data_IF_853320666208
#
_entry.id   IF_853320666208
#
_cell.length_a   1.000
_cell.length_b   1.000
_cell.length_c   1.000
_cell.angle_alpha   90.00
_cell.angle_beta   90.00
_cell.angle_gamma   90.00
#
_symmetry.space_group_name_H-M   'P 1'
#
loop_
_entity.id
_entity.type
_entity.pdbx_description
1 polymer ?
#
# COMPACT_ATOMS: atom_id res chain seq x y z
N UNK A 1 -7.47 2.48 9.65
CA UNK A 1 -7.48 3.02 8.07
C UNK A 1 -8.48 3.05 7.56
N UNK A 2 -9.65 2.77 7.94
CA UNK A 2 -11.30 2.62 7.25
C UNK A 2 -11.55 4.42 7.42
N UNK A 3 -10.55 5.12 8.91
CA UNK A 3 -11.17 6.44 9.01
C UNK A 3 -9.96 7.40 7.99
N UNK A 4 -9.58 6.93 7.30
CA UNK A 4 -7.92 7.70 6.28
C UNK A 4 -8.63 7.46 5.01
N UNK A 5 -8.74 6.36 5.03
CA UNK A 5 -9.21 5.59 3.29
C UNK A 5 -10.59 5.32 3.07
N UNK A 6 -11.35 6.11 2.69
CA UNK A 6 -12.81 6.01 2.58
C UNK A 6 -13.18 4.37 1.73
N UNK A 7 -12.47 4.03 0.23
CA UNK A 7 -12.21 3.17 -0.26
C UNK A 7 -11.05 2.59 -0.76
N UNK A 8 -10.45 1.02 -0.45
CA UNK A 8 -9.47 0.85 -1.28
C UNK A 8 -10.05 -0.37 -2.04
N UNK A 9 -9.25 -0.26 -3.07
CA UNK A 9 -9.31 -1.07 -4.41
C UNK A 9 -8.27 -2.11 -4.40
N UNK A 10 -8.29 -3.54 -4.64
CA UNK A 10 -7.21 -4.17 -4.76
C UNK A 10 -7.56 -4.90 -6.01
N UNK A 11 -6.25 -5.61 -6.55
CA UNK A 11 -6.74 -7.02 -8.20
C UNK A 11 -6.37 -8.17 -7.02
N UNK A 12 -7.24 -8.61 -8.15
CA UNK A 12 -7.11 -10.14 -7.70
C UNK A 12 -5.71 -10.95 -7.21
N UNK A 13 -4.76 -10.45 -7.93
CA UNK A 13 -3.42 -11.07 -7.68
C UNK A 13 -2.38 -10.63 -5.81
N UNK A 14 -3.51 -9.25 -5.09
CA UNK A 14 -3.26 -8.66 -3.90
C UNK A 14 -4.01 -9.47 -2.92
N UNK A 15 -5.00 -9.85 -3.78
CA UNK A 15 -6.44 -10.18 -2.77
C UNK A 15 -5.76 -11.89 -2.71
N UNK A 16 -4.94 -12.32 -3.37
CA UNK A 16 -4.62 -14.14 -3.58
C UNK A 16 -3.62 -14.40 -2.53
N UNK A 17 -2.76 -12.78 -2.50
CA UNK A 17 -1.47 -13.33 -1.64
C UNK A 17 -1.98 -12.43 -0.25
N UNK A 18 -3.07 -11.84 -0.04
CA UNK A 18 -3.70 -11.61 1.53
C UNK A 18 -4.18 -12.78 1.99
N UNK A 19 -5.39 -13.73 1.05
CA UNK A 19 -5.79 -14.72 1.45
C UNK A 19 -5.02 -15.92 1.49
N UNK A 20 -3.74 -16.22 1.16
CA UNK A 20 -2.89 -17.08 0.95
C UNK A 20 -1.69 -16.90 2.37
N UNK A 21 -1.77 -15.66 3.00
CA UNK A 21 -1.00 -15.43 4.02
C UNK A 21 -1.43 -16.13 5.26
N UNK A 22 -0.18 -17.58 5.65
CA UNK A 22 -0.26 -17.68 6.61
C UNK A 22 0.63 -17.94 7.45
N UNK A 23 0.70 -16.49 7.83
CA UNK A 23 1.68 -16.17 8.78
C UNK A 23 0.48 -15.97 10.50
N UNK A 24 1.06 -16.39 11.59
CA UNK A 24 0.23 -16.89 12.57
C UNK A 24 0.93 -15.41 13.59
N UNK A 25 0.22 -14.05 13.49
CA UNK A 25 -0.08 -12.95 14.02
C UNK A 25 -0.79 -11.68 13.41
N UNK A 26 -0.59 -10.90 14.35
CA UNK A 26 -1.33 -9.59 13.58
C UNK A 26 -1.56 -9.29 12.20
N UNK A 27 -2.20 -9.11 11.37
CA UNK A 27 -1.71 -8.98 9.99
C UNK A 27 -2.93 -9.78 9.21
N UNK A 28 -3.19 -10.42 9.52
CA UNK A 28 -4.30 -11.43 8.71
C UNK A 28 -5.55 -10.49 8.90
N UNK A 29 -5.95 -10.28 7.19
CA UNK A 29 -7.43 -9.43 6.72
C UNK A 29 -8.07 -10.80 6.91
N UNK A 30 -9.08 -10.74 7.12
CA UNK A 30 -10.56 -11.45 6.00
C UNK A 30 -11.32 -10.18 5.09
N UNK A 31 -10.73 -10.32 3.80
CA UNK A 31 -11.14 -9.84 3.09
C UNK A 31 -12.85 -9.54 3.34
N UNK A 32 -13.60 -10.98 3.74
CA UNK A 32 -14.78 -10.41 3.53
C UNK A 32 -15.77 -9.57 4.69
N UNK A 33 -15.21 -9.33 5.65
CA UNK A 33 -15.67 -8.82 7.00
C UNK A 33 -14.83 -7.01 6.12
N UNK A 34 -13.95 -6.76 5.83
CA UNK A 34 -13.63 -5.44 5.33
C UNK A 34 -14.57 -4.64 4.45
N UNK A 35 -15.40 -4.25 4.47
CA UNK A 35 -16.29 -3.29 3.64
C UNK A 35 -15.88 -2.72 2.71
N UNK A 36 -14.77 -1.55 3.18
CA UNK A 36 -14.45 -0.61 3.01
C UNK A 36 -12.68 -1.13 1.54
N UNK A 37 -12.68 -2.73 1.61
CA UNK A 37 -11.49 -3.19 0.47
C UNK A 37 -12.59 -3.73 -0.45
N UNK A 38 -12.39 -3.33 -2.16
CA UNK A 38 -13.00 -3.58 -3.09
C UNK A 38 -11.68 -4.66 -3.72
N UNK A 39 -11.99 -5.64 -4.17
CA UNK A 39 -11.53 -6.64 -5.26
C UNK A 39 -11.75 -6.37 -6.65
N UNK A 40 -11.16 -6.11 -7.23
CA UNK A 40 -11.76 -5.78 -8.69
C UNK A 40 -10.63 -6.55 -9.43
N UNK A 41 -11.29 -6.89 -10.77
CA UNK A 41 -10.78 -7.91 -11.73
C UNK A 41 -10.49 -7.21 -12.99
N UNK A 42 -8.53 -7.10 -13.42
CA UNK A 42 -8.42 -6.18 -14.72
C UNK A 42 -9.29 -6.67 -15.79
N UNK A 43 -9.80 -5.47 -17.07
CA UNK A 43 -10.22 -5.75 -17.96
C UNK A 43 -9.87 -6.26 -18.70
N UNK A 44 -8.39 -6.05 -19.14
CA UNK A 44 -7.96 -6.31 -19.82
C UNK A 44 -6.53 -6.44 -19.48
N UNK A 45 -5.24 -7.30 -19.65
CA UNK A 45 -4.57 -8.10 -18.95
C UNK A 45 -2.98 -7.47 -19.90
N UNK A 46 -3.37 -6.72 -20.64
CA UNK A 46 -2.24 -6.08 -22.09
C UNK A 46 -1.59 -5.23 -21.06
N UNK A 47 -1.87 -4.48 -20.72
CA UNK A 47 -1.04 -3.65 -19.70
C UNK A 47 0.04 -3.94 -18.68
N UNK A 48 -0.58 -4.66 -17.69
CA UNK A 48 0.05 -5.40 -16.47
C UNK A 48 0.91 -6.17 -17.40
N UNK A 49 0.71 -6.81 -18.63
CA UNK A 49 1.81 -7.75 -19.16
C UNK A 49 3.28 -7.27 -19.63
N UNK A 50 3.02 -5.68 -19.35
CA UNK A 50 4.02 -4.68 -20.47
C UNK A 50 4.57 -4.38 -18.99
N UNK A 51 3.44 -4.71 -17.79
CA UNK A 51 5.00 -4.25 -16.73
C UNK A 51 5.51 -5.70 -15.72
N UNK A 52 5.10 -6.62 -16.03
CA UNK A 52 5.65 -7.94 -15.82
C UNK A 52 7.29 -8.07 -15.54
N UNK A 53 7.81 -7.76 -16.88
CA UNK A 53 9.33 -7.51 -17.16
C UNK A 53 10.21 -6.93 -15.53
N UNK A 54 9.77 -6.08 -15.20
CA UNK A 54 10.19 -5.14 -14.13
C UNK A 54 9.41 -5.15 -12.56
N UNK A 55 8.35 -5.93 -12.96
CA UNK A 55 6.99 -5.82 -11.73
C UNK A 55 6.65 -6.90 -11.11
N UNK A 56 6.55 -7.22 -9.93
CA UNK A 56 5.58 -8.39 -9.73
C UNK A 56 4.34 -7.99 -10.00
N UNK A 57 3.25 -9.62 -10.09
CA UNK A 57 2.22 -9.58 -10.88
C UNK A 57 1.67 -8.62 -9.87
N UNK A 58 1.31 -8.51 -8.36
CA UNK A 58 0.89 -7.58 -7.85
C UNK A 58 0.56 -6.21 -7.80
N UNK A 59 1.98 -5.87 -8.34
CA UNK A 59 2.12 -4.55 -8.27
C UNK A 59 1.93 -4.27 -9.59
N UNK A 60 2.22 -5.07 -10.81
CA UNK A 60 1.51 -5.04 -12.27
C UNK A 60 0.12 -4.91 -12.25
N UNK A 61 -0.54 -5.64 -11.39
CA UNK A 61 -1.70 -5.79 -11.49
C UNK A 61 -2.80 -3.69 -10.62
N UNK A 62 -2.09 -3.65 -9.91
CA UNK A 62 -2.38 -2.27 -8.91
C UNK A 62 -2.26 -1.17 -10.23
N UNK A 63 -0.69 -0.99 -10.86
CA UNK A 63 -0.78 -0.06 -11.70
C UNK A 63 -1.74 -0.32 -13.09
N UNK A 64 -2.11 -1.28 -13.65
CA UNK A 64 -2.80 -1.77 -14.92
C UNK A 64 -3.99 -1.49 -14.43
N UNK A 65 -4.64 -1.66 -13.19
CA UNK A 65 -6.24 -1.64 -12.96
C UNK A 65 -6.26 0.20 -11.95
N UNK A 66 -5.29 0.64 -11.78
CA UNK A 66 -4.83 2.32 -11.33
C UNK A 66 -5.48 2.51 -13.10
N UNK A 67 -4.60 2.18 -14.27
CA UNK A 67 -5.02 2.89 -15.05
C UNK A 67 -6.15 2.84 -16.20
N UNK A 68 -6.32 1.27 -15.72
CA UNK A 68 -8.00 1.04 -16.23
C UNK A 68 -8.95 2.12 -15.64
N UNK A 69 -8.95 2.49 -14.69
CA UNK A 69 -10.64 3.07 -13.57
C UNK A 69 -9.98 4.31 -13.80
N UNK A 70 -9.10 5.09 -14.41
CA UNK A 70 -8.31 6.14 -14.27
C UNK A 70 -7.87 7.13 -12.97
N UNK A 71 -7.46 6.26 -12.25
CA UNK A 71 -7.37 6.67 -10.81
C UNK A 71 -5.96 7.29 -10.70
N UNK A 72 -5.97 8.79 -9.85
CA UNK A 72 -4.58 9.11 -9.83
C UNK A 72 -3.81 9.09 -8.49
N UNK A 73 -4.23 7.91 -7.87
CA UNK A 73 -3.72 7.59 -6.70
C UNK A 73 -3.08 6.50 -6.67
N UNK A 74 -2.30 5.68 -6.63
CA UNK A 74 -2.04 4.34 -5.80
C UNK A 74 -1.30 3.97 -4.19
N UNK A 75 -1.40 2.92 -4.18
CA UNK A 75 -0.03 2.32 -2.82
C UNK A 75 0.21 1.57 -3.23
N UNK A 76 1.78 1.89 -2.86
CA UNK A 76 2.72 1.22 -3.41
C UNK A 76 3.98 1.32 -2.26
N UNK A 77 4.75 0.44 -1.72
CA UNK A 77 5.65 0.28 -0.79
C UNK A 77 7.56 0.28 -1.69
N UNK A 78 7.25 -0.73 -2.62
CA UNK A 78 8.18 -1.10 -3.27
C UNK A 78 8.95 -0.05 -4.15
N UNK A 79 10.20 0.32 -4.37
CA UNK A 79 10.60 1.68 -5.07
C UNK A 79 10.82 1.50 -6.33
N UNK A 80 10.70 0.54 -6.94
CA UNK A 80 10.82 0.27 -8.49
C UNK A 80 9.32 0.79 -8.80
N UNK A 81 8.33 -0.06 -8.24
CA UNK A 81 6.94 0.21 -7.91
C UNK A 81 6.55 1.42 -8.57
N UNK A 82 6.98 2.13 -7.43
CA UNK A 82 6.62 3.62 -7.05
C UNK A 82 7.32 4.23 -8.21
N UNK A 83 8.43 3.86 -8.66
CA UNK A 83 8.87 4.23 -9.95
C UNK A 83 8.24 4.47 -11.21
N UNK A 84 8.03 2.55 -11.47
CA UNK A 84 6.99 2.79 -12.74
C UNK A 84 5.77 3.62 -12.55
N UNK A 85 4.65 3.74 -11.37
CA UNK A 85 3.99 4.07 -11.25
C UNK A 85 3.89 6.12 -11.60
N UNK A 86 5.11 6.29 -11.22
CA UNK A 86 5.08 8.07 -11.07
C UNK A 86 5.58 8.02 -12.43
N UNK A 87 6.21 7.30 -13.28
CA UNK A 87 6.81 7.46 -14.62
C UNK A 87 5.26 7.29 -15.83
N UNK A 88 4.55 6.80 -14.79
CA UNK A 88 2.88 6.56 -15.71
C UNK A 88 2.08 7.91 -15.16
N UNK A 89 2.39 9.23 -14.50
CA UNK A 89 1.54 10.11 -13.99
C UNK A 89 0.88 9.34 -13.16
N UNK A 90 0.47 8.73 -11.84
CA UNK A 90 0.39 7.84 -11.35
C UNK A 90 0.66 8.33 -9.66
N UNK A 91 -0.27 9.44 -8.59
CA UNK A 91 0.87 9.13 -7.24
C UNK A 91 0.62 8.52 -6.60
N UNK A 92 1.80 8.16 -5.60
CA UNK A 92 2.04 7.24 -5.38
C UNK A 92 1.84 7.90 -3.45
N UNK A 93 1.24 6.65 -2.73
CA UNK A 93 1.14 6.60 -1.55
C UNK A 93 2.07 5.33 -1.08
N UNK A 94 2.59 5.12 0.60
CA UNK A 94 3.11 4.42 0.61
C UNK A 94 1.91 3.83 2.30
N UNK A 95 2.37 3.15 2.77
CA UNK A 95 2.03 2.46 3.98
C UNK A 95 2.12 3.53 4.92
N UNK A 96 3.74 3.73 5.37
CA UNK A 96 3.99 5.04 6.22
C UNK A 96 3.45 5.98 5.54
N UNK A 97 2.79 6.75 4.41
CA UNK A 97 2.38 7.59 4.32
C UNK A 97 0.82 7.76 4.76
N UNK A 98 0.27 6.88 5.11
CA UNK A 98 -1.04 7.16 5.28
C UNK A 98 -0.87 6.83 6.82
N UNK A 99 -0.26 6.66 7.76
CA UNK A 99 0.34 6.46 9.08
C UNK A 99 0.22 7.75 9.58
N UNK A 100 1.25 8.72 8.78
CA UNK A 100 1.10 10.09 8.92
C UNK A 100 0.07 10.84 8.72
N UNK A 101 -0.79 10.51 7.21
CA UNK A 101 -2.18 10.97 7.53
C UNK A 101 -3.19 10.44 8.36
N UNK A 102 -3.33 9.67 8.77
CA UNK A 102 -3.95 9.23 9.90
C UNK A 102 -3.85 10.12 11.01
N UNK A 103 -2.09 10.26 11.55
CA UNK A 103 -1.85 11.26 12.86
C UNK A 103 -2.29 12.65 12.16
N UNK A 104 -2.31 13.39 11.18
CA UNK A 104 -2.51 14.73 10.98
C UNK A 104 -4.24 15.11 10.55
N UNK A 105 -4.66 13.49 10.52
CA UNK A 105 -6.44 14.11 10.70
C UNK A 105 -6.51 13.42 12.39
N UNK A 106 -6.06 13.53 13.19
CA UNK A 106 -6.12 13.04 14.51
C UNK A 106 -6.21 11.61 14.95
N UNK A 107 -6.85 10.51 13.37
CA UNK A 107 -7.09 9.15 13.97
C UNK A 107 -6.16 8.31 14.67
N UNK A 108 -4.80 8.41 14.81
CA UNK A 108 -4.03 8.03 15.79
C UNK A 108 -2.92 9.10 16.07
N UNK A 109 -2.55 8.66 17.48
CA UNK A 109 -1.65 9.66 18.81
C UNK A 109 -0.34 9.68 18.61
N UNK A 110 0.43 8.94 17.65
CA UNK A 110 1.69 8.63 17.37
C UNK A 110 2.19 7.76 16.30
N UNK A 111 2.76 7.83 15.23
CA UNK A 111 2.93 7.12 14.00
C UNK A 111 4.60 6.16 14.69
N UNK A 112 5.22 6.43 15.49
CA UNK A 112 7.00 5.78 16.42
C UNK A 112 6.10 4.50 16.41
N UNK A 113 5.07 4.19 17.49
CA UNK A 113 4.86 2.83 17.61
C UNK A 113 4.13 1.71 16.90
N UNK A 114 3.88 2.84 15.89
CA UNK A 114 2.92 1.47 14.65
C UNK A 114 4.53 1.09 13.61
N UNK A 115 5.38 2.06 13.31
CA UNK A 115 6.75 1.94 12.50
C UNK A 115 7.49 0.77 13.40
N UNK A 116 7.55 0.67 15.17
CA UNK A 116 8.16 -0.07 15.71
C UNK A 116 7.31 -1.75 15.65
N UNK A 117 5.98 -1.27 15.42
CA UNK A 117 5.16 -2.71 15.14
C UNK A 117 5.51 -3.21 13.56
N UNK A 118 5.98 -2.20 12.67
CA UNK A 118 6.07 -2.57 11.55
C UNK A 118 7.14 -3.50 11.44
N UNK A 119 8.30 -2.99 12.12
CA UNK A 119 9.80 -3.37 12.49
C UNK A 119 9.48 -5.33 12.60
N UNK A 120 8.95 -5.29 13.78
CA UNK A 120 8.69 -6.37 14.51
C UNK A 120 7.94 -7.50 13.56
N UNK A 121 6.94 -6.94 13.03
CA UNK A 121 6.79 -8.08 12.05
C UNK A 121 7.33 -7.92 10.99
N UNK A 122 8.24 -7.72 10.71
CA UNK A 122 9.05 -8.08 9.32
C UNK A 122 9.21 -7.02 8.26
N UNK A 123 8.82 -5.55 8.76
CA UNK A 123 8.66 -4.40 7.45
C UNK A 123 9.48 -3.48 7.76
N UNK A 124 11.15 -3.79 6.91
CA UNK A 124 12.00 -2.61 7.50
C UNK A 124 12.56 -2.04 6.76
N UNK A 125 12.71 -1.07 7.12
CA UNK A 125 12.86 0.92 6.74
C UNK A 125 14.21 1.32 7.40
N UNK A 126 15.14 1.91 6.73
CA UNK A 126 16.14 2.52 6.80
C UNK A 126 16.31 3.66 7.37
N UNK A 127 17.05 3.73 8.58
CA UNK A 127 16.92 4.38 9.88
C UNK A 127 17.10 6.05 9.06
N UNK A 128 17.62 6.35 8.23
CA UNK A 128 17.44 8.01 7.40
C UNK A 128 16.32 7.96 7.54
N UNK A 129 15.47 6.56 6.69
CA UNK A 129 13.91 7.15 6.79
C UNK A 129 13.02 7.65 7.51
N UNK A 130 13.18 6.22 9.16
CA UNK A 130 12.59 6.35 9.98
C UNK A 130 12.91 7.67 10.75
N UNK A 131 14.31 8.29 10.40
CA UNK A 131 14.29 9.54 11.29
C UNK A 131 13.75 10.65 10.61
N UNK A 132 13.82 10.45 9.42
CA UNK A 132 13.19 11.81 8.56
C UNK A 132 11.22 11.83 8.97
N UNK A 133 10.58 10.41 9.09
CA UNK A 133 9.33 10.44 8.83
C UNK A 133 9.24 10.79 10.52
N UNK A 134 9.67 10.76 11.57
CA UNK A 134 9.92 11.20 13.11
C UNK A 134 9.90 12.35 13.20
N UNK A 135 10.63 13.24 12.57
CA UNK A 135 10.93 15.00 12.64
C UNK A 135 10.13 15.12 11.70
N UNK A 136 9.55 14.92 10.69
CA UNK A 136 8.38 15.35 9.40
C UNK A 136 6.71 15.10 11.19
N UNK A 137 6.45 14.31 11.65
CA UNK A 137 5.24 14.23 13.03
C UNK A 137 5.53 14.61 14.17
N UNK A 138 6.93 15.33 13.99
CA UNK A 138 7.62 15.90 15.82
C UNK A 138 7.36 14.37 16.68
N UNK A 139 8.17 13.48 16.43
CA UNK A 139 7.97 12.44 17.43
C UNK A 139 9.59 12.06 16.99
N UNK A 140 10.51 13.05 17.31
CA UNK A 140 11.76 12.59 17.39
C UNK A 140 12.40 12.90 18.95
#
# INVERSE_FOLDING_TARGET
MQNVVEQLIIPNAVAEEVMDYKGSGAGQINLAQESWIRVEKLQSEEQMRLLLPTLDRGEAEVIALAIERRTTLVLMDELTGRKVAESLQLRVIGSVGLLIQAKQQGQIVAVKPLLESMHEAGIYFSRRFIAAVLEYVNEM
#
